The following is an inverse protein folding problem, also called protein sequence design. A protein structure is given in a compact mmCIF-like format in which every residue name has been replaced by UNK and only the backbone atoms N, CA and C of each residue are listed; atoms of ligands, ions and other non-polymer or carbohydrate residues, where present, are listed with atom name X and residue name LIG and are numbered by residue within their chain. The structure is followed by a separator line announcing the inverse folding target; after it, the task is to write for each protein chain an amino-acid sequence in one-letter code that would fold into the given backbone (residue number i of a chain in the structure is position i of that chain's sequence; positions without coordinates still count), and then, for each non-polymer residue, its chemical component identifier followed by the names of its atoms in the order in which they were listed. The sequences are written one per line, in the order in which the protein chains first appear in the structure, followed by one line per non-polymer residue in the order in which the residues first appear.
data_IF_398501952737
#
_entry.id   IF_398501952737
#
_cell.length_a   1.000
_cell.length_b   1.000
_cell.length_c   1.000
_cell.angle_alpha   90.00
_cell.angle_beta   90.00
_cell.angle_gamma   90.00
#
_symmetry.space_group_name_H-M   'P 1'
#
loop_
_entity.id
_entity.type
_entity.pdbx_description
1 polymer ?
#
# COMPACT_ATOMS: atom_id res chain seq x y z
N UNK A 1 15.48 -2.53 16.29
CA UNK A 1 15.44 -3.86 15.96
C UNK A 1 14.30 -4.06 15.58
N UNK A 2 14.06 -5.78 14.52
CA UNK A 2 13.13 -6.29 13.77
C UNK A 2 12.16 -6.30 14.89
N UNK A 3 12.62 -7.16 16.21
CA UNK A 3 11.60 -7.63 17.08
C UNK A 3 10.72 -6.22 17.72
N UNK A 4 11.37 -5.48 17.82
CA UNK A 4 10.68 -3.73 18.54
C UNK A 4 9.36 -3.44 17.56
N UNK A 5 9.60 -3.25 16.61
CA UNK A 5 8.50 -2.61 15.62
C UNK A 5 7.85 -3.59 15.60
N UNK A 6 7.84 -5.41 15.79
CA UNK A 6 6.88 -6.29 15.32
C UNK A 6 5.78 -6.03 17.29
N UNK A 7 6.70 -5.91 17.88
CA UNK A 7 5.84 -5.57 19.24
C UNK A 7 4.79 -4.18 19.59
N UNK A 8 5.09 -2.98 18.55
CA UNK A 8 4.27 -1.81 18.91
C UNK A 8 4.04 -2.61 17.72
N UNK A 9 3.42 -3.27 16.73
CA UNK A 9 2.82 -3.31 15.51
C UNK A 9 1.65 -4.13 16.46
N UNK A 10 2.09 -5.50 17.11
CA UNK A 10 1.14 -6.21 17.74
C UNK A 10 0.46 -5.48 18.77
N UNK A 11 0.78 -4.14 19.30
CA UNK A 11 0.27 -2.80 20.92
C UNK A 11 -0.78 -2.50 19.97
N UNK A 12 -0.23 -2.07 19.03
CA UNK A 12 -1.38 -1.59 17.88
C UNK A 12 -2.26 -2.62 17.57
N UNK A 13 -2.53 -3.40 17.17
CA UNK A 13 -3.38 -4.17 16.41
C UNK A 13 -4.49 -4.29 17.64
N UNK A 14 -4.20 -4.96 18.88
CA UNK A 14 -5.16 -4.92 20.26
C UNK A 14 -5.61 -3.75 20.35
N UNK A 15 -5.27 -2.85 20.80
CA UNK A 15 -6.00 -1.28 20.33
C UNK A 15 -6.62 -1.24 19.26
N UNK A 16 -6.49 -1.60 17.78
CA UNK A 16 -7.57 -1.95 17.19
C UNK A 16 -8.82 -2.40 17.02
N UNK A 17 -8.64 -3.61 17.26
CA UNK A 17 -9.71 -4.43 18.01
C UNK A 17 -10.37 -3.91 19.11
N UNK A 18 -9.76 -3.68 20.47
CA UNK A 18 -10.80 -3.37 21.38
C UNK A 18 -11.29 -1.88 20.77
N UNK A 19 -10.92 -0.96 19.62
CA UNK A 19 -12.13 -0.04 18.74
C UNK A 19 -13.06 -1.00 18.16
N UNK A 20 -12.97 -2.23 18.10
CA UNK A 20 -13.78 -2.40 17.21
C UNK A 20 -13.60 -2.77 15.52
N UNK A 21 -12.09 -2.53 15.48
CA UNK A 21 -11.42 -2.23 13.65
C UNK A 21 -10.59 -3.51 13.61
N UNK A 22 -10.73 -3.90 12.25
CA UNK A 22 -9.77 -4.71 12.09
C UNK A 22 -9.26 -4.52 10.87
N UNK A 23 -8.27 -4.85 10.58
CA UNK A 23 -6.85 -4.85 9.44
C UNK A 23 -7.54 -5.98 8.49
N UNK A 24 -7.18 -5.40 7.20
CA UNK A 24 -7.85 -6.13 5.94
C UNK A 24 -6.06 -6.37 5.59
N UNK A 25 -5.41 -7.97 5.82
CA UNK A 25 -4.09 -8.36 5.77
C UNK A 25 -3.78 -8.13 3.79
N UNK A 26 -4.91 -8.56 3.11
CA UNK A 26 -4.87 -8.94 1.37
C UNK A 26 -4.50 -7.00 1.07
N UNK A 27 -4.73 -6.23 1.83
CA UNK A 27 -4.13 -4.92 1.72
C UNK A 27 -3.22 -4.38 2.19
N UNK A 28 -2.12 -5.13 3.13
CA UNK A 28 -1.58 -5.15 3.81
C UNK A 28 0.06 -5.01 3.11
N UNK A 29 0.79 -4.53 3.18
CA UNK A 29 2.36 -5.11 2.41
C UNK A 29 3.50 -4.64 3.39
N UNK A 30 4.53 -4.86 3.09
CA UNK A 30 5.60 -4.16 4.01
C UNK A 30 6.74 -4.18 3.49
N UNK A 31 7.73 -3.16 3.80
CA UNK A 31 9.03 -2.43 3.29
C UNK A 31 9.84 -3.31 3.93
N UNK A 32 10.98 -3.84 3.85
CA UNK A 32 12.44 -4.57 4.03
C UNK A 32 13.21 -3.93 3.26
N UNK A 33 13.59 -2.99 4.00
CA UNK A 33 15.14 -2.83 3.60
C UNK A 33 16.65 -3.17 4.27
N UNK A 34 17.08 -3.77 3.72
CA UNK A 34 18.83 -4.22 4.01
C UNK A 34 19.94 -3.43 3.50
N UNK A 35 20.68 -3.45 4.77
CA UNK A 35 21.78 -2.37 4.16
C UNK A 35 22.60 -3.83 3.44
N UNK A 36 23.76 -3.66 2.45
CA UNK A 36 24.66 -3.74 2.10
C UNK A 36 25.71 -3.10 2.38
N UNK A 37 26.45 -3.69 3.47
CA UNK A 37 27.88 -3.41 4.10
C UNK A 37 29.18 -2.68 3.03
N UNK A 38 29.13 -3.44 2.34
CA UNK A 38 30.58 -3.30 1.65
C UNK A 38 29.63 -2.23 0.05
N UNK A 39 28.90 -2.17 -0.26
CA UNK A 39 28.21 -1.45 -1.50
C UNK A 39 28.03 -0.46 -0.56
N UNK A 40 27.50 0.24 0.77
CA UNK A 40 27.17 1.23 1.28
C UNK A 40 25.96 1.95 0.75
N UNK A 41 24.98 0.87 0.35
CA UNK A 41 23.85 0.45 -0.71
C UNK A 41 22.62 -0.18 0.08
N UNK A 42 21.29 0.20 -0.31
CA UNK A 42 19.91 -0.31 -0.06
C UNK A 42 19.98 -1.01 -0.75
N UNK A 43 18.77 -2.43 -0.07
CA UNK A 43 18.09 -3.00 -1.30
C UNK A 43 16.69 -3.41 -0.39
N UNK A 44 15.99 -3.77 -1.31
CA UNK A 44 14.41 -4.53 -0.81
C UNK A 44 14.67 -5.09 -0.74
N UNK A 45 14.48 -6.34 0.37
CA UNK A 45 13.57 -7.32 0.53
C UNK A 45 12.88 -7.75 0.26
N UNK A 46 12.69 -8.53 -0.92
CA UNK A 46 11.50 -8.41 -1.06
C UNK A 46 11.00 -10.39 -1.27
N UNK A 47 11.78 -11.24 -0.37
CA UNK A 47 11.45 -12.54 -0.05
C UNK A 47 10.86 -12.34 1.61
N UNK A 48 10.78 -11.48 2.14
CA UNK A 48 10.83 -11.24 3.43
C UNK A 48 9.15 -11.28 3.76
N UNK A 49 8.93 -12.02 4.51
CA UNK A 49 7.29 -12.41 5.02
C UNK A 49 7.04 -11.55 6.32
N UNK A 50 6.01 -10.65 6.60
CA UNK A 50 5.64 -10.78 8.10
C UNK A 50 4.32 -11.14 8.50
N UNK A 51 4.26 -11.60 9.41
CA UNK A 51 2.92 -12.47 10.03
C UNK A 51 2.65 -10.75 10.76
N UNK A 52 0.98 -10.53 10.42
CA UNK A 52 0.35 -9.21 10.78
C UNK A 52 -1.33 -10.37 11.04
N UNK A 53 -1.73 -9.97 12.11
CA UNK A 53 -2.97 -10.74 12.40
C UNK A 53 -3.06 -11.93 12.16
N UNK A 54 -3.05 -13.29 12.01
CA UNK A 54 -3.28 -14.57 11.82
C UNK A 54 -2.73 -14.42 10.15
N UNK A 55 -2.20 -13.52 9.59
CA UNK A 55 -2.20 -13.58 7.98
C UNK A 55 -0.38 -13.04 7.55
N UNK A 56 -0.08 -13.92 6.61
CA UNK A 56 1.10 -13.21 5.69
C UNK A 56 1.26 -12.56 5.29
N UNK A 57 1.57 -11.49 5.58
CA UNK A 57 1.95 -10.25 4.59
C UNK A 57 3.41 -10.15 3.74
N UNK A 58 3.25 -10.26 2.67
CA UNK A 58 4.11 -10.29 1.78
C UNK A 58 5.02 -8.59 2.02
N UNK A 59 6.55 -8.63 1.39
CA UNK A 59 7.09 -7.47 1.46
C UNK A 59 7.12 -6.95 -0.10
N UNK A 60 6.71 -5.58 -0.51
CA UNK A 60 6.73 -4.77 -1.60
C UNK A 60 8.00 -5.43 -2.84
N UNK A 61 7.40 -5.44 -4.09
CA UNK A 61 8.28 -5.38 -4.58
C UNK A 61 8.95 -4.33 -5.20
N UNK A 62 10.66 -4.17 -5.61
CA UNK A 62 10.72 -2.64 -6.31
C UNK A 62 9.98 -2.58 -7.80
N UNK A 63 9.41 -3.67 -8.36
CA UNK A 63 8.12 -3.07 -9.28
C UNK A 63 6.82 -2.68 -8.67
N UNK A 64 6.45 -2.79 -7.71
CA UNK A 64 5.09 -2.72 -7.27
C UNK A 64 4.57 -1.26 -7.24
N UNK A 65 3.90 -1.19 -7.33
CA UNK A 65 3.39 0.63 -7.63
C UNK A 65 1.85 0.77 -6.88
N UNK A 66 1.72 1.39 -5.86
CA UNK A 66 1.06 1.37 -4.75
C UNK A 66 0.06 2.61 -4.60
N UNK A 67 -1.30 2.70 -3.93
CA UNK A 67 -1.93 3.67 -4.08
C UNK A 67 -1.71 3.84 -2.58
N UNK A 68 -1.33 5.53 -2.31
CA UNK A 68 -1.60 5.85 -1.15
C UNK A 68 -2.47 7.62 -1.29
N UNK A 69 -3.29 7.41 -0.42
CA UNK A 69 -4.05 8.77 -0.83
C UNK A 69 -4.44 9.44 -1.98
N UNK A 70 -4.87 8.33 -2.77
CA UNK A 70 -5.45 8.92 -4.69
C UNK A 70 -3.80 8.96 -5.77
N UNK A 71 -2.91 9.29 -4.51
CA UNK A 71 -1.54 8.98 -5.68
C UNK A 71 -0.88 7.32 -6.16
N UNK A 72 -0.44 7.63 -7.28
CA UNK A 72 0.22 6.35 -7.73
C UNK A 72 1.49 6.39 -6.39
N UNK A 73 2.64 5.46 -6.09
CA UNK A 73 3.58 5.42 -5.63
C UNK A 73 4.35 3.68 -5.87
N UNK A 74 5.51 4.41 -6.45
CA UNK A 74 6.67 3.27 -6.62
C UNK A 74 8.07 3.42 -6.13
N UNK A 75 8.75 2.89 -6.66
CA UNK A 75 10.12 2.66 -5.92
C UNK A 75 10.88 3.58 -7.04
N UNK A 76 10.43 4.77 -8.21
CA UNK A 76 10.73 5.53 -9.05
C UNK A 76 9.92 6.93 -8.66
N UNK A 77 9.62 6.89 -6.96
CA UNK A 77 7.97 7.74 -7.11
C UNK A 77 7.05 7.62 -7.15
N UNK A 78 6.20 9.33 -7.18
CA UNK A 78 5.32 9.16 -7.31
C UNK A 78 4.40 8.95 -9.16
N UNK A 79 4.35 8.09 -9.55
CA UNK A 79 3.59 7.76 -10.41
C UNK A 79 2.54 8.82 -11.30
N UNK A 80 2.77 8.74 -12.55
CA UNK A 80 1.85 9.63 -13.28
C UNK A 80 0.62 9.34 -13.41
N UNK A 81 -0.51 10.50 -13.13
CA UNK A 81 -1.77 9.68 -13.09
C UNK A 81 -2.69 9.24 -14.08
N UNK A 82 -2.97 7.67 -13.54
CA UNK A 82 -4.09 7.12 -14.69
C UNK A 82 -5.22 8.28 -15.62
N UNK A 83 -4.41 8.25 -16.84
CA UNK A 83 -5.36 9.64 -17.72
C UNK A 83 -6.41 8.12 -18.34
N UNK A 84 -5.92 7.22 -18.47
CA UNK A 84 -7.10 6.22 -18.96
C UNK A 84 -8.50 6.11 -18.14
N UNK A 85 -8.48 5.89 -17.06
CA UNK A 85 -9.45 6.22 -16.54
C UNK A 85 -10.04 7.58 -15.90
N UNK A 86 -9.26 8.63 -16.19
CA UNK A 86 -10.04 10.26 -16.46
C UNK A 86 -10.44 10.12 -17.37
N UNK A 87 -9.97 9.67 -18.43
CA UNK A 87 -10.52 9.32 -20.01
C UNK A 87 -12.13 9.15 -20.05
N UNK A 88 -12.18 8.14 -19.23
CA UNK A 88 -13.28 7.10 -19.13
C UNK A 88 -14.05 7.55 -18.41
N UNK A 89 -13.90 7.68 -17.11
CA UNK A 89 -14.92 8.94 -16.49
C UNK A 89 -15.48 10.16 -17.23
N UNK A 90 -14.61 10.73 -17.74
CA UNK A 90 -15.12 11.94 -18.74
C UNK A 90 -16.30 11.35 -19.73
N UNK A 91 -16.27 10.51 -20.79
CA UNK A 91 -17.14 9.95 -21.72
C UNK A 91 -18.35 9.42 -20.87
N UNK A 92 -17.96 8.91 -19.51
CA UNK A 92 -19.13 8.54 -19.00
C UNK A 92 -20.00 9.86 -18.58
N UNK A 93 -19.22 11.20 -18.24
CA UNK A 93 -19.83 11.88 -17.71
C UNK A 93 -20.90 13.00 -18.93
N UNK A 94 -19.68 12.73 -20.15
CA UNK A 94 -20.49 13.31 -20.80
C UNK A 94 -21.46 12.00 -21.88
N UNK A 95 -21.86 10.71 -21.42
CA UNK A 95 -23.00 10.51 -22.25
C UNK A 95 -23.95 10.35 -20.94
N UNK A 96 -24.21 10.59 -20.03
CA UNK A 96 -24.99 10.69 -18.96
C UNK A 96 -25.87 11.87 -19.73
N UNK A 97 -27.07 11.19 -19.86
CA UNK A 97 -28.14 12.22 -20.15
C UNK A 97 -28.04 13.33 -18.91
N UNK A 98 -28.12 14.37 -18.90
CA UNK A 98 -28.39 15.57 -17.91
C UNK A 98 -29.99 15.63 -17.41
N UNK A 99 -29.51 15.28 -16.17
CA UNK A 99 -31.27 15.17 -15.13
C UNK A 99 -32.24 16.20 -16.01
N UNK A 100 -33.38 15.79 -16.52
CA UNK A 100 -33.88 16.50 -16.99
C UNK A 100 -34.38 17.97 -15.95
N UNK A 101 -34.49 18.96 -16.39
CA UNK A 101 -34.97 19.88 -15.36
C UNK A 101 -36.04 20.06 -15.68
N UNK A 102 -36.61 18.80 -14.94
CA UNK A 102 -38.56 19.75 -14.18
C UNK A 102 -38.66 19.18 -12.96
#
# INVERSE_FOLDING_TARGET
SKQGLHAELQLFLRQLEASGLEINPQKCATLNLQMVPRMKKWYVDTTHKMEIYRAQVHSLQTTTVYKYFGMHLSSAGRGKPDIQKLRKKLVELDEVPLKPQQ
#
